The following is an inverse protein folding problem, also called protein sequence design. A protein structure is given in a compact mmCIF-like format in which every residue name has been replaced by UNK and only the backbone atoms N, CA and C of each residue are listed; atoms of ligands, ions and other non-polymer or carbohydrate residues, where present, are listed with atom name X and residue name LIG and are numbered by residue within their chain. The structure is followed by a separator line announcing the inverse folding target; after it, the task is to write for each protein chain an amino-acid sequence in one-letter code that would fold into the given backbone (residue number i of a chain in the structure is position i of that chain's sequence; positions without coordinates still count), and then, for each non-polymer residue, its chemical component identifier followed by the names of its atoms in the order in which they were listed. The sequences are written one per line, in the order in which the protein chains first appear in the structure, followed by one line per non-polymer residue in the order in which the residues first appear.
data_IF_492432175217
#
_entry.id   IF_492432175217
#
_cell.length_a   1.000
_cell.length_b   1.000
_cell.length_c   1.000
_cell.angle_alpha   90.00
_cell.angle_beta   90.00
_cell.angle_gamma   90.00
#
_symmetry.space_group_name_H-M   'P 1'
#
loop_
_entity.id
_entity.type
_entity.pdbx_description
1 polymer ?
#
# COMPACT_ATOMS: atom_id res chain seq x y z
N UNK A 1 -22.35 6.03 19.55
CA UNK A 1 -21.54 4.81 19.01
C UNK A 1 -21.14 4.60 18.09
N UNK A 2 -20.56 5.32 16.83
CA UNK A 2 -20.90 4.66 15.26
C UNK A 2 -19.09 3.80 15.75
N UNK A 3 -18.76 2.83 15.15
CA UNK A 3 -17.74 1.65 14.89
C UNK A 3 -16.71 2.41 13.83
N UNK A 4 -16.04 3.02 13.70
CA UNK A 4 -15.03 3.49 12.81
C UNK A 4 -13.64 3.34 12.89
N UNK A 5 -13.09 2.51 14.05
CA UNK A 5 -12.29 2.28 14.64
C UNK A 5 -11.39 0.87 13.45
N UNK A 6 -12.69 0.10 13.08
CA UNK A 6 -12.20 -0.71 12.32
C UNK A 6 -11.46 -0.42 10.77
N UNK A 7 -12.29 1.01 10.59
CA UNK A 7 -11.48 1.81 8.97
C UNK A 7 -10.59 1.84 9.21
N UNK A 8 -10.11 2.68 10.37
CA UNK A 8 -8.57 3.57 10.35
C UNK A 8 -7.92 2.11 10.56
N UNK A 9 -7.82 1.27 11.50
CA UNK A 9 -7.07 0.24 11.45
C UNK A 9 -7.08 -0.60 10.12
N UNK A 10 -7.86 -1.08 9.80
CA UNK A 10 -8.16 -1.68 8.18
C UNK A 10 -7.01 -0.69 7.21
N UNK A 11 -7.80 0.95 7.10
CA UNK A 11 -6.83 1.61 6.21
C UNK A 11 -5.40 1.58 6.76
N UNK A 12 -5.02 1.73 7.80
CA UNK A 12 -3.07 1.57 7.61
C UNK A 12 -2.74 0.26 7.74
N UNK A 13 -3.12 -0.90 8.08
CA UNK A 13 -2.65 -2.00 8.01
C UNK A 13 -2.36 -2.48 6.53
N UNK A 14 -3.45 -1.95 5.64
CA UNK A 14 -3.60 -1.84 4.29
C UNK A 14 -2.46 -1.08 3.51
N UNK A 15 -2.28 -0.33 4.18
CA UNK A 15 -1.10 0.89 4.08
C UNK A 15 0.12 0.05 3.94
N UNK A 16 0.34 -0.46 5.52
CA UNK A 16 1.73 -1.07 5.75
C UNK A 16 2.02 -2.49 4.73
N UNK A 17 0.86 -2.97 4.15
CA UNK A 17 0.78 -4.38 3.23
C UNK A 17 1.32 -3.72 2.00
N UNK A 18 0.71 -2.65 1.56
CA UNK A 18 1.24 -2.19 0.54
C UNK A 18 2.65 -1.50 0.09
N UNK A 19 3.10 -0.95 1.28
CA UNK A 19 4.86 -0.56 1.36
C UNK A 19 5.85 -1.96 1.35
N UNK A 20 4.96 -2.84 2.24
CA UNK A 20 5.91 -4.23 1.43
C UNK A 20 5.51 -5.01 0.70
N UNK A 21 4.67 -4.86 -0.26
CA UNK A 21 4.13 -4.96 -1.51
C UNK A 21 5.48 -4.51 -2.54
N UNK A 22 5.31 -3.59 -2.23
CA UNK A 22 6.12 -2.57 -3.29
C UNK A 22 7.95 -2.69 -2.96
N UNK A 23 8.49 -2.81 -1.90
CA UNK A 23 9.07 -3.23 -1.77
C UNK A 23 9.80 -4.47 -2.04
N UNK A 24 8.79 -6.10 -1.89
CA UNK A 24 9.05 -6.94 -2.50
C UNK A 24 9.17 -7.12 -4.55
N UNK A 25 8.75 -5.48 -4.65
CA UNK A 25 9.15 -5.55 -6.99
C UNK A 25 10.24 -4.45 -6.77
N UNK A 26 10.96 -4.15 -5.60
CA UNK A 26 12.05 -3.35 -5.64
C UNK A 26 11.75 -1.82 -5.79
N UNK A 27 10.48 -1.44 -5.42
CA UNK A 27 10.24 0.01 -5.19
C UNK A 27 10.09 0.41 -3.73
N UNK A 28 10.22 1.66 -3.63
CA UNK A 28 9.99 2.42 -2.55
C UNK A 28 8.88 1.83 -1.70
N UNK A 29 9.37 1.18 -0.57
CA UNK A 29 7.71 1.14 0.48
C UNK A 29 7.39 2.36 1.19
N UNK A 30 8.05 3.47 1.47
CA UNK A 30 7.80 4.70 2.14
C UNK A 30 6.69 5.21 1.56
N UNK A 31 7.17 5.52 -0.16
CA UNK A 31 6.07 6.19 -0.85
C UNK A 31 5.04 5.37 -0.83
N UNK A 32 4.55 4.04 -1.45
CA UNK A 32 3.89 3.12 -1.24
C UNK A 32 2.88 3.05 -0.14
N UNK A 33 3.55 3.62 0.89
CA UNK A 33 3.08 3.45 2.45
C UNK A 33 2.08 4.91 2.26
N UNK A 34 2.26 5.71 2.08
CA UNK A 34 1.76 7.00 2.36
C UNK A 34 1.01 7.27 0.53
N UNK A 35 1.21 6.48 -0.37
CA UNK A 35 0.43 6.63 -1.51
C UNK A 35 -1.11 5.93 -1.02
N UNK A 36 -0.54 4.97 -0.22
CA UNK A 36 -1.99 3.96 0.18
C UNK A 36 -2.89 4.50 1.18
N UNK A 37 -1.70 5.32 2.16
CA UNK A 37 -2.89 6.31 3.35
C UNK A 37 -3.93 6.79 2.65
N UNK A 38 -3.69 7.69 1.37
CA UNK A 38 -4.38 8.89 0.79
C UNK A 38 -5.66 7.66 -0.33
N UNK A 39 -4.87 6.70 -1.27
CA UNK A 39 -5.81 5.41 -1.74
C UNK A 39 -6.22 4.51 -1.37
N UNK A 40 -6.05 4.05 -0.57
CA UNK A 40 -6.06 2.82 0.26
C UNK A 40 -6.34 1.50 -1.08
N UNK A 41 -7.28 0.89 -1.21
CA UNK A 41 -6.99 0.04 -2.26
C UNK A 41 -6.50 0.24 -3.72
N UNK A 42 -7.49 1.12 -3.94
CA UNK A 42 -7.00 2.29 -5.13
C UNK A 42 -5.09 1.49 -5.59
N UNK A 43 -4.75 2.02 -4.54
CA UNK A 43 -3.28 1.86 -4.81
C UNK A 43 -2.44 0.62 -4.56
N UNK A 44 -3.57 -0.53 -4.21
CA UNK A 44 -2.93 -1.84 -4.47
C UNK A 44 -3.21 -2.61 -5.37
N UNK A 45 -4.63 -2.01 -6.47
CA UNK A 45 -4.72 -2.67 -7.47
C UNK A 45 -3.71 -1.89 -8.03
N UNK A 46 -3.45 -0.43 -8.49
CA UNK A 46 -2.33 -0.03 -9.27
C UNK A 46 -1.13 -0.76 -8.94
N UNK A 47 -0.73 -1.06 -7.73
CA UNK A 47 0.73 -1.70 -7.67
C UNK A 47 0.84 -2.68 -8.03
N UNK A 48 -0.67 -3.44 -7.98
CA UNK A 48 -0.45 -5.23 -8.27
C UNK A 48 -0.36 -5.15 -9.53
N UNK A 49 -1.20 -4.66 -10.12
CA UNK A 49 -2.06 -4.60 -12.05
C UNK A 49 -0.99 -3.73 -12.90
N UNK A 50 0.23 -3.14 -12.39
CA UNK A 50 0.24 -1.86 -13.25
C UNK A 50 2.11 -1.92 -13.17
N UNK A 51 2.47 -2.45 -11.84
CA UNK A 51 4.04 -1.71 -11.62
C UNK A 51 4.60 -3.02 -11.24
N UNK A 52 5.53 -3.53 -12.25
CA UNK A 52 6.27 -4.47 -12.09
C UNK A 52 7.14 -4.26 -11.44
N UNK A 53 7.98 -5.45 -10.60
CA UNK A 53 9.45 -5.54 -10.20
C UNK A 53 10.27 -4.74 -10.82
N UNK A 54 11.06 -3.93 -10.50
CA UNK A 54 12.48 -3.14 -10.72
C UNK A 54 13.86 -4.09 -10.76
N UNK A 55 14.37 -4.02 -12.03
CA UNK A 55 15.33 -4.39 -11.35
C UNK A 55 16.52 -4.14 -10.41
N UNK A 56 16.92 -4.88 -9.40
CA UNK A 56 17.74 -4.81 -8.59
C UNK A 56 19.09 -4.27 -9.42
N UNK A 57 19.70 -3.34 -8.48
CA UNK A 57 21.20 -3.13 -9.22
C UNK A 57 22.18 -3.91 -8.72
#
# INVERSE_FOLDING_TARGET
MLYHEGAVVGWGTLALINAGLAQGKNRSGLNWFLISLLLGPIATFLLVALFDKLPSE
#
